data_IF_433910526285
#
_entry.id   IF_433910526285
#
_cell.length_a   1.000
_cell.length_b   1.000
_cell.length_c   1.000
_cell.angle_alpha   90.00
_cell.angle_beta   90.00
_cell.angle_gamma   90.00
#
_symmetry.space_group_name_H-M   'P 1'
#
loop_
_entity.id
_entity.type
_entity.pdbx_description
1 polymer ?
#
# COMPACT_ATOMS: atom_id res chain seq x y z
N UNK A 1 45.46 -21.88 -3.53
CA UNK A 1 45.39 -21.63 -5.30
C UNK A 1 44.52 -20.53 -5.40
N UNK A 2 43.42 -20.80 -5.16
CA UNK A 2 42.33 -20.12 -5.58
C UNK A 2 42.09 -19.02 -4.97
N UNK A 3 42.21 -17.88 -4.25
CA UNK A 3 42.47 -16.63 -3.70
C UNK A 3 43.18 -15.71 -4.54
N UNK A 4 44.08 -16.40 -5.21
CA UNK A 4 44.82 -15.80 -6.22
C UNK A 4 43.92 -15.51 -7.41
N UNK A 5 43.43 -16.56 -7.91
CA UNK A 5 42.81 -16.44 -9.04
C UNK A 5 41.27 -15.66 -8.92
N UNK A 6 40.85 -15.62 -7.85
CA UNK A 6 39.35 -15.02 -7.39
C UNK A 6 39.95 -13.41 -7.10
N UNK A 7 41.04 -13.18 -6.73
CA UNK A 7 41.38 -11.52 -6.63
C UNK A 7 41.40 -11.49 -8.49
N UNK A 8 42.50 -11.71 -9.15
CA UNK A 8 42.70 -11.85 -10.23
C UNK A 8 41.73 -11.44 -11.52
N UNK A 9 40.32 -11.96 -11.51
CA UNK A 9 39.33 -12.37 -11.68
C UNK A 9 38.37 -10.76 -11.27
N UNK A 10 38.43 -10.67 -9.87
CA UNK A 10 38.00 -9.55 -9.85
C UNK A 10 38.13 -8.26 -9.83
N UNK A 11 39.67 -8.29 -9.90
CA UNK A 11 40.69 -7.33 -10.65
C UNK A 11 40.36 -7.01 -12.26
N UNK A 12 40.76 -8.19 -12.70
CA UNK A 12 40.15 -7.81 -14.37
C UNK A 12 39.09 -6.98 -14.62
N UNK A 13 37.86 -7.66 -13.59
CA UNK A 13 36.34 -7.13 -13.93
C UNK A 13 36.36 -5.91 -13.86
N UNK A 14 36.53 -5.21 -12.45
CA UNK A 14 36.67 -3.71 -12.22
C UNK A 14 37.26 -2.99 -13.19
N UNK A 15 38.71 -3.58 -13.75
CA UNK A 15 39.46 -2.58 -15.10
C UNK A 15 38.81 -2.67 -15.91
N UNK A 16 37.35 -3.41 -16.40
CA UNK A 16 37.29 -3.73 -17.98
C UNK A 16 35.54 -3.55 -17.65
N UNK A 17 34.80 -3.40 -16.66
CA UNK A 17 33.93 -3.11 -16.44
C UNK A 17 33.77 -1.47 -15.83
N UNK A 18 32.69 -0.53 -16.66
CA UNK A 18 32.81 0.75 -16.89
C UNK A 18 31.76 0.99 -15.65
N UNK A 19 32.96 0.90 -14.10
CA UNK A 19 32.68 1.57 -12.67
C UNK A 19 31.80 3.13 -12.88
N UNK A 20 30.65 2.99 -12.86
CA UNK A 20 29.91 4.34 -12.68
C UNK A 20 29.69 4.94 -11.68
N UNK A 21 30.62 5.23 -10.51
CA UNK A 21 30.17 5.74 -9.37
C UNK A 21 28.65 6.93 -9.79
N UNK A 22 27.85 6.53 -9.31
CA UNK A 22 25.99 7.19 -9.50
C UNK A 22 26.32 7.51 -8.24
N UNK A 23 27.25 9.15 -8.36
CA UNK A 23 27.19 9.97 -7.16
C UNK A 23 25.38 10.60 -7.11
N UNK A 24 25.13 11.01 -5.81
CA UNK A 24 24.17 10.33 -4.99
C UNK A 24 23.45 12.29 -5.23
N UNK A 25 23.69 12.87 -6.35
CA UNK A 25 23.40 14.49 -6.85
C UNK A 25 22.15 14.78 -7.17
N UNK A 26 21.55 13.51 -7.25
CA UNK A 26 19.58 13.86 -7.55
C UNK A 26 19.08 14.47 -6.24
N UNK A 27 19.15 15.77 -6.39
CA UNK A 27 17.94 15.93 -5.85
C UNK A 27 16.81 15.60 -6.52
N UNK A 28 16.25 14.71 -5.62
CA UNK A 28 14.83 14.20 -5.61
C UNK A 28 13.60 15.21 -5.77
N UNK A 29 13.46 15.79 -7.59
CA UNK A 29 12.54 17.10 -7.72
C UNK A 29 11.52 15.74 -7.41
N UNK A 30 11.07 16.07 -6.48
CA UNK A 30 9.64 15.28 -6.26
C UNK A 30 8.25 15.73 -7.20
N UNK A 31 7.71 14.90 -7.87
CA UNK A 31 6.93 14.95 -8.90
C UNK A 31 5.68 16.12 -8.50
N UNK A 32 5.62 17.20 -9.12
CA UNK A 32 4.19 18.24 -8.43
C UNK A 32 3.03 17.57 -8.11
N UNK A 33 2.88 16.71 -8.53
CA UNK A 33 1.25 15.80 -8.05
C UNK A 33 1.62 15.24 -6.93
N UNK A 34 2.74 14.11 -6.37
CA UNK A 34 2.92 13.66 -5.30
C UNK A 34 3.28 14.49 -4.17
N UNK A 35 4.20 15.81 -4.75
CA UNK A 35 4.02 16.53 -3.01
C UNK A 35 2.26 17.24 -2.92
N UNK A 36 0.99 17.60 -4.09
CA UNK A 36 0.07 17.59 -3.89
C UNK A 36 -0.54 16.55 -2.85
N UNK A 37 -0.38 15.35 -3.25
CA UNK A 37 -0.53 13.60 -2.83
C UNK A 37 -0.66 13.80 -1.24
N UNK A 38 0.97 14.11 -0.58
CA UNK A 38 1.47 14.17 0.50
C UNK A 38 0.92 15.55 1.45
N UNK A 39 0.32 16.72 0.70
CA UNK A 39 -0.24 17.82 1.46
C UNK A 39 -1.81 17.20 1.41
N UNK A 40 -2.14 16.21 0.50
CA UNK A 40 -4.18 15.76 0.72
C UNK A 40 -4.06 15.41 2.08
N UNK A 41 -2.73 14.38 1.90
CA UNK A 41 -2.83 13.11 2.86
C UNK A 41 -2.38 14.11 4.58
N UNK A 42 -1.82 14.76 4.71
CA UNK A 42 -1.27 15.74 5.77
C UNK A 42 -2.37 16.18 5.99
N UNK A 43 -2.96 16.50 5.14
CA UNK A 43 -4.46 17.76 5.62
C UNK A 43 -5.56 16.48 6.32
N UNK A 44 -5.89 15.55 5.56
CA UNK A 44 -6.86 14.21 5.87
C UNK A 44 -6.19 13.73 7.32
N UNK A 45 -4.69 13.36 7.60
CA UNK A 45 -4.50 13.38 9.19
C UNK A 45 -4.94 14.01 9.79
N UNK A 46 -4.91 15.26 9.86
CA UNK A 46 -5.06 16.64 10.73
C UNK A 46 -6.87 16.48 10.76
N UNK A 47 -7.63 16.38 9.79
CA UNK A 47 -8.98 16.26 10.52
C UNK A 47 -9.34 15.05 11.18
N UNK A 48 -8.76 13.87 10.61
CA UNK A 48 -8.93 12.70 11.06
C UNK A 48 -8.63 12.84 12.21
N UNK A 49 -7.69 13.00 12.96
CA UNK A 49 -7.35 13.59 14.39
C UNK A 49 -7.81 14.14 15.07
N UNK A 50 -8.53 15.36 14.50
CA UNK A 50 -9.42 16.52 15.52
C UNK A 50 -10.69 15.48 15.32
N UNK A 51 -11.18 14.61 14.85
CA UNK A 51 -12.57 14.31 14.72
C UNK A 51 -12.60 13.00 15.50
N UNK A 52 -11.06 12.27 15.38
CA UNK A 52 -10.92 10.85 16.55
C UNK A 52 -11.03 11.45 17.80
N UNK A 53 -10.74 12.67 18.42
CA UNK A 53 -10.57 13.39 19.66
C UNK A 53 -12.07 13.55 19.86
N UNK A 54 -12.66 14.24 18.94
CA UNK A 54 -14.03 14.42 19.42
C UNK A 54 -15.12 12.92 19.30
N UNK A 55 -14.53 11.60 18.83
CA UNK A 55 -15.45 10.75 19.00
C UNK A 55 -15.28 10.31 20.60
N UNK A 56 -13.55 10.38 21.04
CA UNK A 56 -13.09 9.98 22.38
C UNK A 56 -13.81 11.22 23.71
N UNK A 57 -13.80 11.96 23.45
CA UNK A 57 -14.25 12.74 24.35
C UNK A 57 -16.05 14.35 23.78
N UNK A 58 -17.10 13.73 23.43
CA UNK A 58 -18.23 14.36 22.32
C UNK A 58 -18.60 15.61 23.48
N UNK A 59 -18.56 15.33 24.97
CA UNK A 59 -18.49 17.03 25.56
C UNK A 59 -17.80 18.18 25.53
N UNK A 60 -16.38 17.35 24.85
CA UNK A 60 -15.32 18.55 24.64
C UNK A 60 -15.72 19.48 23.19
N UNK A 61 -17.10 19.37 22.53
CA UNK A 61 -17.41 19.59 21.38
C UNK A 61 -17.65 21.47 21.67
N UNK A 62 -17.85 22.54 21.10
CA UNK A 62 -18.08 23.24 20.94
C UNK A 62 -18.59 23.90 19.53
N UNK A 63 -18.69 24.95 19.50
CA UNK A 63 -19.05 25.54 18.17
C UNK A 63 -17.75 26.21 17.69
N UNK A 64 -16.88 26.27 17.96
CA UNK A 64 -15.15 26.30 17.14
C UNK A 64 -14.68 25.26 16.36
N UNK A 65 -15.35 24.36 16.63
CA UNK A 65 -15.19 22.46 16.21
C UNK A 65 -15.88 22.84 14.87
N UNK A 66 -16.82 23.87 14.69
CA UNK A 66 -18.02 23.22 13.54
C UNK A 66 -17.53 24.58 12.48
N UNK A 67 -16.93 25.74 13.29
CA UNK A 67 -16.16 26.76 12.62
C UNK A 67 -15.05 26.00 11.83
N UNK A 68 -14.22 25.62 12.40
CA UNK A 68 -13.00 24.74 11.97
C UNK A 68 -13.15 23.95 10.91
N UNK A 69 -14.44 23.06 11.26
CA UNK A 69 -15.13 22.26 9.90
C UNK A 69 -15.47 22.47 8.89
N UNK A 70 -15.93 23.74 9.32
CA UNK A 70 -15.93 24.46 7.78
C UNK A 70 -15.59 24.96 6.58
N UNK A 71 -14.12 25.02 7.22
CA UNK A 71 -12.98 24.80 6.28
C UNK A 71 -12.40 23.84 6.06
N UNK A 72 -12.36 22.58 6.63
CA UNK A 72 -11.94 21.49 6.52
C UNK A 72 -12.74 20.55 5.86
N UNK A 73 -14.12 21.48 5.41
CA UNK A 73 -15.10 20.56 4.61
C UNK A 73 -15.00 21.21 3.18
N UNK A 74 -14.68 22.18 2.88
CA UNK A 74 -14.18 22.93 1.53
C UNK A 74 -12.93 22.48 1.11
N UNK A 75 -12.16 21.95 1.47
CA UNK A 75 -10.87 21.34 1.52
C UNK A 75 -10.64 19.46 1.21
N UNK A 76 -12.00 19.29 2.43
CA UNK A 76 -12.14 17.88 1.31
C UNK A 76 -12.95 17.61 0.40
N UNK A 77 -14.38 18.63 0.10
CA UNK A 77 -14.61 18.33 -1.10
C UNK A 77 -13.63 18.73 -2.37
N UNK A 78 -13.04 19.89 -2.38
CA UNK A 78 -12.02 19.87 -3.50
C UNK A 78 -11.33 18.69 -3.48
N UNK A 79 -10.65 17.84 -2.78
CA UNK A 79 -10.13 16.59 -2.68
C UNK A 79 -10.68 15.63 -3.28
N UNK A 80 -12.24 15.03 -2.74
CA UNK A 80 -12.74 14.68 -3.55
C UNK A 80 -13.10 14.83 -4.98
N UNK A 81 -13.19 15.94 -5.18
CA UNK A 81 -13.34 16.38 -6.88
C UNK A 81 -12.29 16.18 -7.54
N UNK A 82 -11.05 16.20 -6.89
CA UNK A 82 -9.80 16.08 -7.26
C UNK A 82 -9.58 14.56 -7.99
N UNK A 83 -9.92 13.90 -6.61
CA UNK A 83 -10.21 12.07 -6.93
C UNK A 83 -11.64 11.64 -7.49
N UNK A 84 -11.88 11.94 -8.14
CA UNK A 84 -13.29 11.80 -8.22
C UNK A 84 -13.96 10.24 -9.16
N UNK A 85 -12.32 9.72 -9.83
CA UNK A 85 -12.39 8.72 -10.26
C UNK A 85 -11.82 7.17 -9.50
N UNK A 86 -11.56 7.53 -8.02
CA UNK A 86 -10.86 6.49 -6.93
C UNK A 86 -12.49 7.17 -5.96
N UNK A 87 -13.31 7.67 -5.58
CA UNK A 87 -14.15 8.22 -5.07
C UNK A 87 -15.41 8.40 -5.50
N UNK A 88 -15.61 7.32 -6.58
CA UNK A 88 -17.39 7.50 -7.28
C UNK A 88 -18.40 6.09 -6.02
N UNK A 89 -19.05 6.30 -5.81
CA UNK A 89 -19.27 7.39 -5.38
C UNK A 89 -19.25 8.53 -4.76
N UNK A 90 -19.02 9.67 -4.57
CA UNK A 90 -18.68 10.93 -3.85
C UNK A 90 -19.22 10.71 -2.76
N UNK A 91 -18.43 10.45 -1.35
CA UNK A 91 -18.49 10.30 0.04
C UNK A 91 -19.84 11.81 0.41
N UNK A 92 -20.55 11.94 0.85
CA UNK A 92 -21.71 13.05 1.40
C UNK A 92 -21.26 13.25 3.00
N UNK A 93 -20.65 14.32 2.50
CA UNK A 93 -19.98 15.00 4.46
C UNK A 93 -21.02 15.53 4.66
N UNK A 94 -21.60 15.97 6.27
CA UNK A 94 -22.08 16.25 6.55
C UNK A 94 -21.74 17.96 6.77
N UNK A 95 -22.34 18.69 6.78
CA UNK A 95 -22.26 20.62 6.57
C UNK A 95 -21.99 21.18 8.03
N UNK A 96 -22.40 20.35 9.27
CA UNK A 96 -22.07 20.35 10.16
C UNK A 96 -21.66 19.39 11.38
N UNK A 97 -20.59 19.78 12.30
CA UNK A 97 -20.39 18.49 12.66
C UNK A 97 -21.62 18.69 13.65
N UNK A 98 -22.39 19.68 14.13
CA UNK A 98 -23.32 19.76 15.39
C UNK A 98 -24.22 18.69 15.11
N UNK A 99 -24.55 17.96 13.49
CA UNK A 99 -25.66 17.05 13.53
C UNK A 99 -25.16 15.81 13.51
N UNK A 100 -24.14 15.53 13.55
CA UNK A 100 -23.05 14.42 13.60
C UNK A 100 -23.28 13.96 15.13
N UNK A 101 -23.71 14.77 15.92
CA UNK A 101 -23.70 14.22 17.26
C UNK A 101 -24.45 13.05 17.80
N UNK A 102 -25.67 12.45 16.95
CA UNK A 102 -26.36 11.72 17.38
C UNK A 102 -25.92 9.80 17.27
N UNK A 103 -24.72 10.03 16.46
CA UNK A 103 -23.76 9.02 16.38
C UNK A 103 -22.90 9.20 16.96
N UNK A 104 -22.19 9.85 17.97
CA UNK A 104 -21.29 10.62 18.60
C UNK A 104 -19.83 10.51 17.64
N UNK A 105 -20.09 11.70 16.36
CA UNK A 105 -19.22 11.39 14.82
C UNK A 105 -18.66 9.79 14.38
N UNK A 106 -19.23 8.89 14.95
CA UNK A 106 -18.47 7.53 14.14
C UNK A 106 -18.51 8.00 12.52
N UNK A 107 -19.72 7.97 12.26
CA UNK A 107 -20.24 7.81 10.57
C UNK A 107 -19.38 8.54 9.83
N UNK A 108 -18.62 9.72 10.17
CA UNK A 108 -18.04 10.64 9.53
C UNK A 108 -16.00 10.12 9.88
N UNK A 109 -16.45 9.82 10.95
CA UNK A 109 -14.61 9.16 11.37
C UNK A 109 -14.17 8.16 10.63
N UNK A 110 -15.78 6.85 9.95
CA UNK A 110 -15.53 5.82 9.65
C UNK A 110 -15.14 6.08 7.98
N UNK A 111 -16.56 7.28 7.46
CA UNK A 111 -16.04 7.36 6.07
C UNK A 111 -14.57 8.28 5.72
N UNK A 112 -13.98 9.33 6.70
CA UNK A 112 -12.89 9.79 6.60
C UNK A 112 -11.57 9.00 6.64
N UNK A 113 -11.38 7.76 7.54
CA UNK A 113 -11.22 7.04 7.73
C UNK A 113 -10.79 6.28 6.53
N UNK A 114 -11.51 5.70 5.69
CA UNK A 114 -11.60 4.82 4.59
C UNK A 114 -10.71 5.97 3.50
N UNK A 115 -11.20 7.10 3.50
CA UNK A 115 -10.31 7.87 2.28
C UNK A 115 -9.07 8.39 2.78
N UNK A 116 -8.55 8.44 4.40
CA UNK A 116 -7.09 8.03 4.66
C UNK A 116 -6.95 7.07 3.87
N UNK A 117 -7.38 5.52 4.11
CA UNK A 117 -5.97 4.73 3.61
C UNK A 117 -6.38 4.39 2.18
N UNK A 118 -7.30 4.68 1.43
CA UNK A 118 -7.14 5.31 -0.27
C UNK A 118 -6.44 6.49 -0.07
N UNK A 119 -5.88 7.16 0.17
CA UNK A 119 -5.07 8.28 -0.39
C UNK A 119 -3.52 7.98 0.75
N UNK A 120 -3.26 7.24 1.46
CA UNK A 120 -2.45 6.37 2.01
C UNK A 120 -1.76 5.46 1.10
N UNK A 121 -2.15 5.11 0.46
CA UNK A 121 -1.81 3.63 -0.55
C UNK A 121 -1.59 4.23 -1.87
N UNK A 122 -2.08 5.27 -1.97
CA UNK A 122 -1.29 6.27 -3.13
C UNK A 122 -0.27 7.07 -2.97
N UNK A 123 0.05 7.24 -1.72
CA UNK A 123 1.63 8.35 -1.21
C UNK A 123 2.59 7.19 -0.82
N UNK A 124 2.45 5.83 -1.27
CA UNK A 124 3.43 5.53 -1.08
C UNK A 124 4.82 5.23 -1.92
N UNK A 125 5.54 5.77 -2.16
CA UNK A 125 6.56 5.67 -3.26
C UNK A 125 6.70 3.83 -3.41
N UNK A 126 6.49 3.36 -4.36
CA UNK A 126 6.62 2.44 -4.91
C UNK A 126 7.55 1.97 -5.38
N UNK A 127 8.76 1.64 -4.43
CA UNK A 127 10.20 0.87 -4.36
C UNK A 127 10.12 0.36 -5.88
N UNK A 128 10.06 0.78 -6.79
CA UNK A 128 10.22 -0.48 -7.88
C UNK A 128 11.52 -0.61 -8.45
N UNK A 129 11.31 -2.22 -8.06
CA UNK A 129 13.07 -2.49 -8.96
C UNK A 129 12.73 -2.83 -10.63
N UNK A 130 13.51 -2.12 -10.90
CA UNK A 130 13.36 -2.25 -12.34
C UNK A 130 14.47 -3.32 -12.65
N UNK A 131 13.97 -4.38 -13.50
CA UNK A 131 15.30 -5.34 -13.63
C UNK A 131 15.46 -5.15 -15.47
N UNK A 132 16.38 -4.72 -15.78
CA UNK A 132 17.06 -4.26 -16.98
C UNK A 132 17.90 -5.72 -17.56
N UNK A 133 17.63 -6.84 -16.94
CA UNK A 133 17.89 -8.15 -17.25
C UNK A 133 17.78 -9.30 -16.67
N UNK A 134 17.10 -10.30 -17.38
CA UNK A 134 16.21 -11.14 -16.37
C UNK A 134 16.96 -12.49 -16.93
N UNK A 135 18.05 -13.42 -16.76
CA UNK A 135 18.45 -14.63 -16.79
C UNK A 135 17.72 -15.78 -16.89
N UNK A 136 16.76 -16.28 -17.94
CA UNK A 136 15.83 -17.51 -17.35
C UNK A 136 17.14 -18.76 -17.50
N UNK A 137 17.48 -19.54 -16.30
CA UNK A 137 18.16 -20.96 -15.74
C UNK A 137 17.43 -22.10 -16.77
N UNK A 138 17.42 -22.56 -17.97
CA UNK A 138 17.21 -23.79 -18.56
C UNK A 138 17.94 -24.86 -19.06
N UNK A 139 18.19 -26.21 -18.34
CA UNK A 139 18.81 -26.97 -18.59
C UNK A 139 19.44 -27.17 -19.97
N UNK A 140 18.35 -26.74 -20.94
CA UNK A 140 18.22 -27.12 -22.69
C UNK A 140 18.98 -26.23 -23.50
N UNK A 141 18.17 -24.27 -22.51
CA UNK A 141 18.12 -23.72 -23.80
C UNK A 141 17.86 -22.15 -22.26
N UNK A 142 19.16 -22.01 -22.30
CA UNK A 142 19.61 -20.75 -20.90
C UNK A 142 19.27 -19.26 -21.83
N UNK A 143 18.83 -18.34 -21.62
CA UNK A 143 18.61 -17.54 -22.25
C UNK A 143 18.36 -16.17 -20.98
N UNK A 144 19.06 -15.18 -21.81
CA UNK A 144 18.84 -13.84 -21.14
C UNK A 144 18.26 -13.21 -22.14
N UNK A 145 17.10 -12.57 -21.14
CA UNK A 145 16.08 -11.48 -21.74
C UNK A 145 16.51 -9.83 -21.25
N UNK A 146 16.60 -9.26 -22.89
CA UNK A 146 17.01 -7.26 -22.56
C UNK A 146 15.83 -6.56 -22.76
N UNK A 147 15.13 -7.01 -23.59
CA UNK A 147 13.70 -6.81 -24.11
C UNK A 147 12.82 -6.02 -22.69
N UNK A 148 11.98 -5.06 -22.67
CA UNK A 148 11.29 -4.79 -21.44
C UNK A 148 10.07 -5.39 -21.40
N UNK A 149 9.43 -6.04 -22.39
CA UNK A 149 8.24 -6.71 -22.56
C UNK A 149 8.44 -8.32 -22.22
N UNK A 150 9.55 -8.95 -22.62
CA UNK A 150 9.76 -9.95 -22.26
C UNK A 150 10.08 -10.72 -20.83
N UNK A 151 11.20 -9.07 -20.40
CA UNK A 151 11.42 -9.07 -18.96
C UNK A 151 10.20 -9.44 -17.88
N UNK A 152 9.37 -8.19 -18.17
CA UNK A 152 8.19 -8.32 -17.60
C UNK A 152 6.78 -9.89 -17.52
N UNK A 153 7.36 -10.17 -19.02
CA UNK A 153 6.17 -11.76 -18.95
C UNK A 153 6.92 -13.09 -18.50
N UNK A 154 8.57 -12.70 -18.53
CA UNK A 154 9.27 -14.03 -17.89
C UNK A 154 9.29 -13.35 -16.11
N UNK A 155 9.40 -12.39 -15.91
CA UNK A 155 9.16 -12.43 -13.98
C UNK A 155 8.11 -12.47 -14.16
N UNK A 156 6.41 -12.30 -14.39
CA UNK A 156 5.48 -12.38 -13.91
C UNK A 156 5.18 -14.13 -13.98
N UNK A 157 5.57 -14.89 -14.98
CA UNK A 157 5.82 -15.99 -14.85
C UNK A 157 6.15 -16.96 -13.97
N UNK A 158 7.39 -16.47 -13.83
CA UNK A 158 8.66 -16.98 -12.69
C UNK A 158 7.67 -16.91 -11.12
N UNK A 159 7.13 -15.07 -10.92
CA UNK A 159 6.57 -15.69 -9.47
C UNK A 159 5.11 -15.85 -9.39
N UNK A 160 4.29 -16.18 -10.81
CA UNK A 160 3.15 -17.00 -10.34
C UNK A 160 3.61 -18.57 -10.37
N UNK A 161 4.62 -19.31 -10.51
CA UNK A 161 5.11 -20.48 -10.85
C UNK A 161 5.64 -20.67 -10.06
N UNK A 162 6.87 -19.92 -9.75
CA UNK A 162 8.09 -20.57 -8.19
C UNK A 162 7.37 -21.04 -7.31
N UNK A 163 6.44 -20.59 -6.99
CA UNK A 163 5.50 -21.39 -5.77
C UNK A 163 4.86 -22.03 -6.32
N UNK A 164 4.70 -23.27 -6.21
CA UNK A 164 3.49 -24.28 -6.20
C UNK A 164 2.33 -23.46 -5.68
N UNK A 165 1.58 -23.10 -5.98
CA UNK A 165 -0.15 -22.77 -5.80
C UNK A 165 -0.61 -23.75 -5.65
N UNK A 166 0.00 -24.91 -4.63
CA UNK A 166 -1.01 -26.15 -4.41
C UNK A 166 -2.05 -25.46 -3.24
N UNK A 167 -2.12 -23.93 -3.07
CA UNK A 167 -3.15 -23.78 -1.92
C UNK A 167 -4.33 -23.36 -2.91
N UNK A 168 -5.19 -24.41 -2.77
CA UNK A 168 -6.77 -24.23 -2.90
C UNK A 168 -7.15 -23.40 -1.57
N UNK A 169 -7.63 -21.96 -1.49
CA UNK A 169 -7.66 -21.38 -0.64
C UNK A 169 -8.13 -21.93 0.63
N UNK A 170 -7.38 -22.16 1.86
CA UNK A 170 -7.84 -22.98 2.95
C UNK A 170 -9.22 -22.36 3.26
N UNK A 171 -10.10 -22.70 3.40
CA UNK A 171 -11.87 -22.54 4.26
C UNK A 171 -11.47 -22.12 5.34
N UNK A 172 -10.17 -22.80 6.24
CA UNK A 172 -11.01 -23.00 7.80
C UNK A 172 -9.27 -23.09 7.91
N UNK A 173 -8.84 -22.11 9.08
CA UNK A 173 -7.18 -22.44 9.75
C UNK A 173 -6.49 -23.42 9.87
N UNK A 174 -7.73 -24.59 10.26
CA UNK A 174 -7.18 -26.14 10.81
C UNK A 174 -6.62 -26.42 9.41
N UNK A 175 -6.73 -26.44 8.33
CA UNK A 175 -6.25 -27.10 6.69
C UNK A 175 -4.70 -25.82 6.25
N UNK A 176 -3.93 -24.75 7.16
CA UNK A 176 -3.28 -24.70 7.01
C UNK A 176 -1.69 -25.73 7.84
N UNK A 177 -0.61 -25.45 7.56
CA UNK A 177 0.15 -26.13 7.98
C UNK A 177 0.53 -25.58 9.80
N UNK A 178 1.46 -26.58 10.40
CA UNK A 178 1.80 -26.16 11.69
C UNK A 178 2.02 -25.11 12.30
N UNK A 179 3.12 -24.39 11.66
CA UNK A 179 3.78 -23.02 11.46
C UNK A 179 2.86 -22.05 11.29
N UNK A 180 2.08 -22.26 10.34
CA UNK A 180 0.75 -21.13 10.14
C UNK A 180 -0.60 -21.25 10.99
N UNK A 181 -0.68 -22.33 11.49
CA UNK A 181 -1.95 -23.10 12.19
C UNK A 181 -1.26 -21.58 13.73
N UNK A 182 -0.49 -21.97 13.90
CA UNK A 182 0.43 -21.53 15.42
C UNK A 182 0.03 -19.50 15.43
N UNK A 183 0.97 -19.50 13.88
CA UNK A 183 0.58 -18.00 14.24
C UNK A 183 -0.51 -17.12 13.93
N UNK A 184 -1.69 -17.99 13.12
CA UNK A 184 -2.93 -17.41 12.66
C UNK A 184 -4.23 -18.22 14.01
N UNK A 185 -3.63 -18.96 14.51
CA UNK A 185 -4.55 -19.51 16.04
C UNK A 185 -5.24 -18.05 16.50
N UNK A 186 -6.61 -18.21 16.79
CA UNK A 186 -7.32 -16.45 16.77
C UNK A 186 -6.97 -16.48 18.64
N UNK A 187 -6.54 -15.47 18.75
CA UNK A 187 -6.66 -15.07 20.21
C UNK A 187 -7.69 -14.96 21.00
N UNK A 188 -7.71 -15.80 22.50
CA UNK A 188 -8.60 -15.90 23.37
C UNK A 188 -9.45 -14.79 23.13
N UNK A 189 -9.11 -13.66 23.45
CA UNK A 189 -10.12 -12.01 23.58
C UNK A 189 -10.74 -11.95 22.22
N UNK A 190 -10.63 -12.62 21.04
CA UNK A 190 -11.07 -12.13 19.61
C UNK A 190 -12.11 -13.28 19.22
N UNK A 191 -13.25 -13.09 18.74
CA UNK A 191 -13.86 -13.95 18.43
C UNK A 191 -13.38 -14.85 17.14
N UNK A 192 -13.31 -16.05 16.69
CA UNK A 192 -12.55 -16.83 15.49
C UNK A 192 -13.37 -16.24 14.37
N UNK A 193 -14.64 -16.50 14.38
CA UNK A 193 -15.75 -16.20 13.25
C UNK A 193 -15.51 -14.75 13.00
N UNK A 194 -13.88 -13.82 13.14
CA UNK A 194 -13.62 -12.79 12.35
C UNK A 194 -12.44 -13.12 10.96
N UNK A 195 -11.77 -14.40 11.94
CA UNK A 195 -10.68 -14.71 10.79
C UNK A 195 -11.70 -15.64 10.02
N UNK A 196 -12.96 -16.77 9.86
CA UNK A 196 -13.12 -17.17 8.92
C UNK A 196 -14.05 -15.94 7.87
N UNK A 197 -14.29 -14.67 8.20
CA UNK A 197 -14.20 -14.04 7.06
C UNK A 197 -13.19 -13.43 6.71
N UNK A 198 -11.81 -13.64 6.68
CA UNK A 198 -10.73 -13.25 6.46
C UNK A 198 -10.21 -14.22 5.82
N UNK A 199 -10.75 -15.88 6.10
CA UNK A 199 -9.98 -16.20 5.18
C UNK A 199 -10.91 -17.07 4.17
N UNK A 200 -12.27 -16.52 4.61
CA UNK A 200 -12.93 -16.68 2.84
C UNK A 200 -12.42 -16.10 1.60
N UNK A 201 -12.52 -17.59 0.88
CA UNK A 201 -12.12 -17.20 -1.14
C UNK A 201 -12.89 -15.80 -0.99
N UNK A 202 -12.02 -14.66 -1.34
CA UNK A 202 -12.37 -13.79 -2.32
C UNK A 202 -13.17 -13.88 -3.50
N UNK A 203 -14.12 -14.31 -3.71
CA UNK A 203 -14.55 -14.01 -5.19
C UNK A 203 -13.94 -13.47 -6.11
N UNK A 204 -13.12 -13.33 -7.05
CA UNK A 204 -11.95 -13.11 -7.68
C UNK A 204 -13.27 -12.73 -8.95
N UNK A 205 -13.42 -11.55 -8.33
CA UNK A 205 -14.45 -10.69 -9.51
C UNK A 205 -13.74 -10.50 -10.86
N UNK A 206 -13.41 -11.58 -11.74
CA UNK A 206 -12.58 -11.28 -13.10
C UNK A 206 -13.45 -10.22 -13.99
N UNK A 207 -12.55 -9.27 -14.05
CA UNK A 207 -13.01 -8.29 -15.14
C UNK A 207 -11.60 -8.37 -16.19
#
# INVERSE_FOLDING_TARGET
MCEYLHSSIIAGTNAILPARTISNDHTRKLPKDLETLLQHYHFLNRVLHSIRLLCKHPHTFSPSHDHKWSIYLVRLNNIYRFYNSIFSPIPVLPSTLSSCWTDNFQQIFVTLFHTFKLLRALSRSYHRIMLDHVFIDHPTAPQLLTDPKDISDAVVDHFQNAVPIKSTPSSHISALSDRWHSEYSPMDTVSPAIYDSLLSPLLWING
#
